data_IF_022374991222
#
_entry.id   IF_022374991222
#
_cell.length_a   1.000
_cell.length_b   1.000
_cell.length_c   1.000
_cell.angle_alpha   90.00
_cell.angle_beta   90.00
_cell.angle_gamma   90.00
#
_symmetry.space_group_name_H-M   'P 1'
#
loop_
_entity.id
_entity.type
_entity.pdbx_description
1 polymer ?
#
# COMPACT_ATOMS: atom_id res chain seq x y z
N UNK A 1 7.35 7.47 -11.05
CA UNK A 1 8.59 6.88 -9.99
C UNK A 1 8.63 6.19 -9.47
N UNK A 2 7.79 5.60 -8.64
CA UNK A 2 7.90 4.35 -7.68
C UNK A 2 7.90 2.72 -8.81
N UNK A 3 7.28 2.71 -9.60
CA UNK A 3 7.54 1.57 -10.91
C UNK A 3 8.75 1.29 -11.32
N UNK A 4 9.52 2.78 -11.68
CA UNK A 4 10.82 2.10 -11.99
C UNK A 4 12.00 1.82 -10.96
N UNK A 5 11.53 2.21 -9.98
CA UNK A 5 12.67 1.80 -8.28
C UNK A 5 11.67 0.46 -8.47
N UNK A 6 10.71 -0.12 -8.19
CA UNK A 6 10.37 -1.24 -7.97
C UNK A 6 10.91 -2.40 -8.99
N UNK A 7 10.71 -1.87 -10.34
CA UNK A 7 11.36 -2.65 -11.55
C UNK A 7 12.91 -2.76 -11.09
N UNK A 8 13.94 -1.37 -10.86
CA UNK A 8 15.25 -1.98 -10.43
C UNK A 8 15.46 -3.11 -9.40
N UNK A 9 14.52 -2.67 -8.03
CA UNK A 9 14.96 -3.67 -6.88
C UNK A 9 14.34 -5.20 -7.72
N UNK A 10 14.03 -5.41 -8.93
CA UNK A 10 13.58 -6.64 -9.33
C UNK A 10 12.07 -7.50 -9.65
N UNK A 11 11.05 -6.44 -9.01
CA UNK A 11 9.81 -6.65 -8.68
C UNK A 11 9.58 -6.98 -10.46
N UNK A 12 8.53 -8.43 -10.86
CA UNK A 12 8.75 -8.76 -11.99
C UNK A 12 7.40 -8.04 -12.95
N UNK A 13 7.71 -7.29 -14.05
CA UNK A 13 6.84 -6.92 -14.53
C UNK A 13 5.33 -7.21 -14.82
N UNK A 14 5.04 -8.27 -14.91
CA UNK A 14 3.59 -9.25 -14.05
C UNK A 14 2.86 -8.87 -12.66
N UNK A 15 4.04 -8.56 -11.64
CA UNK A 15 3.13 -7.83 -10.29
C UNK A 15 2.97 -6.49 -10.33
N UNK A 16 3.84 -5.72 -11.41
CA UNK A 16 3.62 -4.12 -11.13
C UNK A 16 2.57 -4.23 -11.75
N UNK A 17 1.96 -4.86 -13.12
CA UNK A 17 0.53 -4.79 -13.78
C UNK A 17 -0.31 -5.07 -13.42
N UNK A 18 -0.40 -5.85 -12.33
CA UNK A 18 -1.32 -6.84 -11.62
C UNK A 18 -1.75 -5.81 -10.24
N UNK A 19 -0.98 -4.99 -9.76
CA UNK A 19 -1.03 -3.52 -8.56
C UNK A 19 -2.76 -3.64 -8.60
N UNK A 20 -3.03 -2.77 -9.91
CA UNK A 20 -4.33 -2.02 -9.16
C UNK A 20 -5.40 -3.50 -9.37
N UNK A 21 -5.13 -4.51 -9.55
CA UNK A 21 -6.38 -5.57 -9.67
C UNK A 21 -5.49 -7.02 -8.69
N UNK A 22 -5.35 -6.44 -7.61
CA UNK A 22 -4.11 -7.27 -6.52
C UNK A 22 -5.49 -8.32 -5.87
N UNK A 23 -6.62 -7.75 -5.79
CA UNK A 23 -7.57 -8.57 -5.07
C UNK A 23 -7.26 -9.91 -5.46
N UNK A 24 -8.00 -10.01 -6.92
CA UNK A 24 -8.27 -10.72 -7.57
C UNK A 24 -6.98 -12.04 -8.07
N UNK A 25 -5.52 -11.12 -7.93
CA UNK A 25 -4.40 -11.87 -8.61
C UNK A 25 -4.06 -13.04 -7.63
N UNK A 26 -3.31 -13.98 -7.73
CA UNK A 26 -2.30 -14.85 -7.66
C UNK A 26 -1.03 -14.43 -7.29
N UNK A 27 -0.92 -13.40 -7.71
CA UNK A 27 0.56 -13.54 -7.95
C UNK A 27 1.31 -12.59 -6.73
N UNK A 28 0.35 -12.16 -5.86
CA UNK A 28 0.29 -11.38 -4.08
C UNK A 28 -0.03 -12.99 -3.32
N UNK A 29 1.29 -12.64 -1.93
CA UNK A 29 0.55 -13.67 -1.01
C UNK A 29 0.11 -13.20 0.27
N UNK A 30 -0.38 -13.75 1.07
CA UNK A 30 -1.32 -13.15 2.22
C UNK A 30 -0.53 -11.83 2.45
N UNK A 31 0.51 -12.03 3.12
CA UNK A 31 1.39 -11.35 4.08
C UNK A 31 1.12 -9.44 2.94
N UNK A 32 0.99 -9.67 1.55
CA UNK A 32 1.15 -8.80 0.57
C UNK A 32 0.06 -8.15 0.76
N UNK A 33 -0.97 -9.12 0.02
CA UNK A 33 -2.64 -8.78 0.34
C UNK A 33 -2.74 -8.13 1.48
N UNK A 34 -2.87 -8.09 2.52
CA UNK A 34 -3.18 -7.66 3.65
C UNK A 34 -2.27 -6.45 3.89
N UNK A 35 -1.04 -6.22 3.56
CA UNK A 35 -0.78 -4.64 3.24
C UNK A 35 -1.13 -3.88 2.10
N UNK A 36 -1.47 -4.10 1.20
CA UNK A 36 -2.24 -3.64 0.35
C UNK A 36 -3.49 -3.70 0.72
N UNK A 37 -4.94 -4.06 1.38
CA UNK A 37 -5.69 -4.11 1.91
C UNK A 37 -5.60 -2.76 2.82
N UNK A 38 -4.30 -2.57 3.52
CA UNK A 38 -3.97 -2.11 5.11
C UNK A 38 -3.75 -0.32 4.10
N UNK A 39 -3.21 -0.75 3.24
CA UNK A 39 -2.89 0.79 2.26
C UNK A 39 -3.90 1.20 1.65
N UNK A 40 -4.80 0.64 1.42
CA UNK A 40 -6.09 1.39 0.65
C UNK A 40 -7.07 1.48 1.60
N UNK A 41 -7.09 1.27 2.90
CA UNK A 41 -7.86 1.15 4.08
C UNK A 41 -7.18 3.21 4.77
N UNK A 42 -6.13 3.03 5.19
CA UNK A 42 -5.43 4.11 5.29
C UNK A 42 -5.50 5.44 4.44
N UNK A 43 -5.43 4.89 3.25
CA UNK A 43 -5.45 5.85 1.65
C UNK A 43 -6.95 6.64 1.87
N UNK A 44 -7.83 5.78 1.98
CA UNK A 44 -9.30 6.20 1.94
C UNK A 44 -9.96 6.27 3.55
N UNK A 45 -8.84 6.98 4.32
CA UNK A 45 -9.32 6.84 5.61
C UNK A 45 -10.34 7.80 6.09
N UNK A 46 -10.81 8.96 4.82
CA UNK A 46 -11.22 9.68 5.67
C UNK A 46 -13.24 9.17 5.78
N UNK A 47 -13.76 9.28 6.59
CA UNK A 47 -14.89 9.50 6.65
C UNK A 47 -15.19 8.31 7.71
N UNK A 48 -14.60 7.55 7.71
CA UNK A 48 -15.41 6.15 8.34
C UNK A 48 -14.22 5.47 9.04
N UNK A 49 -13.30 6.03 9.35
CA UNK A 49 -12.08 5.41 10.32
C UNK A 49 -11.07 4.35 9.85
N UNK A 50 -10.70 3.58 10.57
CA UNK A 50 -10.09 1.95 10.59
C UNK A 50 -11.04 1.05 10.77
N UNK A 51 -11.53 -0.07 10.24
CA UNK A 51 -12.51 -0.66 10.94
C UNK A 51 -11.74 -2.05 11.74
N UNK A 52 -12.09 -2.36 13.12
CA UNK A 52 -11.50 -3.18 13.97
C UNK A 52 -11.23 -4.52 12.89
N UNK A 53 -11.63 -4.83 11.82
CA UNK A 53 -11.18 -6.37 11.45
C UNK A 53 -10.54 -6.16 9.95
N UNK A 54 -10.01 -4.47 9.61
CA UNK A 54 -8.94 -4.26 8.80
C UNK A 54 -7.51 -4.60 9.89
N UNK A 55 -7.71 -3.44 11.05
CA UNK A 55 -6.76 -3.55 11.62
C UNK A 55 -6.22 -5.47 12.02
N UNK A 56 -7.13 -5.96 12.43
CA UNK A 56 -7.01 -7.45 13.14
C UNK A 56 -6.28 -8.09 11.43
N UNK A 57 -7.14 -8.16 10.46
CA UNK A 57 -6.37 -8.84 9.05
C UNK A 57 -5.06 -8.54 9.17
N UNK A 58 -4.71 -7.24 9.31
CA UNK A 58 -3.19 -6.78 9.14
C UNK A 58 -2.63 -7.72 10.12
N UNK A 59 -2.56 -7.13 11.28
CA UNK A 59 -2.22 -8.24 12.57
C UNK A 59 -1.57 -9.54 12.72
N UNK A 60 -2.55 -10.56 11.85
CA UNK A 60 -2.82 -11.78 11.73
C UNK A 60 -1.33 -11.75 10.96
N UNK A 61 -1.11 -11.25 9.99
CA UNK A 61 0.42 -11.20 9.03
C UNK A 61 1.56 -10.53 9.40
N UNK A 62 1.49 -9.15 10.11
CA UNK A 62 2.32 -8.20 10.76
C UNK A 62 2.36 -8.19 12.60
N UNK A 63 3.85 -7.92 12.80
CA UNK A 63 4.42 -8.27 14.07
C UNK A 63 3.57 -6.50 14.27
N UNK A 64 3.55 -5.96 15.46
CA UNK A 64 2.78 -4.86 16.01
C UNK A 64 4.00 -3.72 15.28
N UNK A 65 5.27 -4.10 15.51
CA UNK A 65 6.40 -3.04 15.03
C UNK A 65 6.16 -3.01 13.50
N UNK A 66 6.33 -4.49 12.54
CA UNK A 66 6.12 -4.27 11.23
C UNK A 66 4.89 -3.24 11.04
N UNK A 67 3.82 -3.45 11.71
CA UNK A 67 2.79 -2.62 11.05
C UNK A 67 2.60 -1.16 11.49
N UNK A 68 3.44 -1.00 12.34
CA UNK A 68 3.96 0.67 12.65
C UNK A 68 4.75 1.09 12.02
N UNK A 69 6.08 -0.30 10.92
CA UNK A 69 6.67 0.41 10.00
C UNK A 69 5.77 0.60 8.73
N UNK A 70 4.64 -0.20 8.39
CA UNK A 70 3.80 0.09 7.26
C UNK A 70 3.20 1.21 7.51
N UNK A 71 2.40 1.53 8.37
CA UNK A 71 1.52 2.36 8.23
C UNK A 71 2.09 3.59 8.42
N UNK A 72 3.62 3.96 8.89
CA UNK A 72 4.11 5.23 8.16
C UNK A 72 5.16 5.17 6.65
N UNK A 73 5.29 4.15 6.37
CA UNK A 73 5.48 4.06 4.82
C UNK A 73 3.67 4.62 4.05
N UNK A 74 2.74 4.41 4.62
CA UNK A 74 1.59 4.30 3.48
C UNK A 74 1.16 5.50 4.23
N UNK A 75 1.51 6.26 5.34
CA UNK A 75 0.99 7.95 5.72
C UNK A 75 2.39 8.89 4.82
N UNK A 76 3.25 8.20 4.67
CA UNK A 76 4.52 8.99 4.00
C UNK A 76 4.08 8.83 2.12
N UNK A 77 3.69 7.96 2.08
CA UNK A 77 3.22 8.10 0.31
C UNK A 77 2.22 8.97 0.14
N UNK A 78 1.16 8.94 1.17
CA UNK A 78 -0.07 9.59 1.16
C UNK A 78 0.46 11.17 0.87
N UNK A 79 1.24 11.65 2.26
CA UNK A 79 2.02 12.62 1.87
C UNK A 79 2.57 13.33 0.73
N UNK A 80 3.67 12.82 0.51
CA UNK A 80 4.16 12.85 -0.88
C UNK A 80 3.07 12.98 -2.47
N UNK A 81 1.79 12.31 -2.24
CA UNK A 81 1.29 12.42 -3.20
C UNK A 81 0.33 13.39 -3.31
N UNK A 82 -0.13 13.75 -1.98
CA UNK A 82 -0.82 14.97 -1.88
C UNK A 82 0.15 16.45 -2.15
N UNK A 83 1.30 16.51 -1.80
CA UNK A 83 2.41 17.69 -2.45
C UNK A 83 2.66 17.69 -3.90
N UNK A 84 3.01 16.57 -4.68
CA UNK A 84 3.14 16.35 -6.23
C UNK A 84 1.71 16.92 -6.63
N UNK A 85 0.85 16.48 -6.50
CA UNK A 85 -0.59 16.84 -6.55
C UNK A 85 -0.76 18.44 -6.74
N UNK A 86 -0.74 18.39 -6.02
CA UNK A 86 -0.98 20.07 -4.62
C UNK A 86 0.02 20.83 -5.49
N UNK A 87 1.16 20.65 -5.72
CA UNK A 87 2.25 21.15 -6.61
C UNK A 87 2.13 21.19 -7.90
N UNK A 88 1.16 20.53 -8.39
CA UNK A 88 1.05 20.55 -10.34
C UNK A 88 2.81 20.05 -10.58
N UNK A 89 2.95 18.94 -9.80
CA UNK A 89 4.37 18.66 -10.40
C UNK A 89 4.19 17.57 -11.44
N UNK A 90 5.11 17.17 -13.26
CA UNK A 90 4.91 16.77 -13.88
C UNK A 90 5.16 15.13 -13.42
N UNK A 91 4.08 14.40 -14.28
CA UNK A 91 4.14 12.98 -14.01
C UNK A 91 5.08 12.23 -14.62
#
# INVERSE_FOLDING_TARGET
MHIKEAADDGVGENVLHLLPVWQESSAFNAREKAALAWAETLTLLAGSGVPDAAFDAARAEFSEQELAVLTVAVGAMNLWNRIGVGAQMPA
#
